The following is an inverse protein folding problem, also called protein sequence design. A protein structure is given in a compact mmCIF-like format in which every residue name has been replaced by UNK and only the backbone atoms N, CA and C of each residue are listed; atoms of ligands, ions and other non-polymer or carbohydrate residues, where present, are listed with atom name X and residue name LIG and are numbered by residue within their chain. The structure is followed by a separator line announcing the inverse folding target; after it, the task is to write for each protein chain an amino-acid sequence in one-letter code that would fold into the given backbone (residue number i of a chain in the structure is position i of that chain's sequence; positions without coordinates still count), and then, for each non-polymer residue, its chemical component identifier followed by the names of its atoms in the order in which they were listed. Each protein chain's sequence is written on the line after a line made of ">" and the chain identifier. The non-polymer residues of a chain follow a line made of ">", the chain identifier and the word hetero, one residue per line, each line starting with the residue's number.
data_IF_848898163638
#
_entry.id   IF_848898163638
#
_cell.length_a   1.000
_cell.length_b   1.000
_cell.length_c   1.000
_cell.angle_alpha   90.00
_cell.angle_beta   90.00
_cell.angle_gamma   90.00
#
_symmetry.space_group_name_H-M   'P 1'
#
loop_
_entity.id
_entity.type
_entity.pdbx_description
1 polymer ?
#
# COMPACT_ATOMS: atom_id res chain seq x y z
N UNK A 1 -16.87 -5.88 9.31
CA UNK A 1 -17.58 -4.69 9.42
C UNK A 1 -18.28 -4.54 7.98
N UNK A 2 -19.70 -4.42 7.64
CA UNK A 2 -19.99 -3.63 5.87
C UNK A 2 -19.91 -2.63 5.96
N UNK A 3 -19.52 -1.95 4.41
CA UNK A 3 -19.67 -0.67 4.53
C UNK A 3 -21.49 -0.44 4.97
N UNK A 4 -21.41 1.24 4.62
CA UNK A 4 -22.99 2.13 4.60
C UNK A 4 -23.40 1.62 3.57
N UNK A 5 -24.89 1.43 3.75
CA UNK A 5 -25.91 0.75 1.85
C UNK A 5 -25.54 1.91 1.16
N UNK A 6 -25.76 3.03 1.19
CA UNK A 6 -25.67 4.45 0.94
C UNK A 6 -24.18 4.30 -0.54
N UNK A 7 -23.45 3.53 0.34
CA UNK A 7 -22.56 4.03 -0.67
C UNK A 7 -22.59 2.81 -2.02
N UNK A 8 -23.21 1.64 -2.02
CA UNK A 8 -23.44 0.93 -2.92
C UNK A 8 -23.66 1.18 -4.72
N UNK A 9 -24.11 2.75 -4.97
CA UNK A 9 -24.16 3.11 -5.65
C UNK A 9 -22.85 3.90 -6.61
N UNK A 10 -22.06 4.54 -5.18
CA UNK A 10 -20.99 5.22 -5.76
C UNK A 10 -19.84 4.15 -5.86
N UNK A 11 -20.06 3.13 -5.18
CA UNK A 11 -19.06 1.91 -5.70
C UNK A 11 -19.61 1.28 -7.03
N UNK A 12 -20.28 1.15 -7.26
CA UNK A 12 -21.37 0.50 -8.75
C UNK A 12 -20.42 1.33 -9.64
N UNK A 13 -20.74 2.81 -9.48
CA UNK A 13 -20.10 3.76 -10.81
C UNK A 13 -18.65 3.89 -10.52
N UNK A 14 -17.99 3.44 -10.05
CA UNK A 14 -16.64 3.53 -10.05
C UNK A 14 -16.04 2.39 -9.98
N UNK A 15 -16.58 1.20 -10.44
CA UNK A 15 -16.41 0.08 -11.49
C UNK A 15 -16.44 0.18 -12.84
N UNK A 16 -18.13 0.61 -13.06
CA UNK A 16 -18.45 0.96 -14.37
C UNK A 16 -19.23 0.39 -14.48
N UNK A 17 -19.90 -0.63 -13.43
CA UNK A 17 -21.13 -1.75 -14.25
C UNK A 17 -22.50 -0.78 -13.87
N UNK A 18 -23.33 -1.50 -14.57
CA UNK A 18 -25.12 -1.24 -15.08
C UNK A 18 -25.58 -1.89 -13.29
N UNK A 19 -26.85 -1.31 -13.11
CA UNK A 19 -27.74 -1.71 -12.09
C UNK A 19 -28.61 -2.91 -12.69
N UNK A 20 -28.16 -3.09 -13.89
CA UNK A 20 -28.60 -4.75 -14.12
C UNK A 20 -27.53 -5.79 -14.13
N UNK A 21 -26.93 -5.43 -14.68
CA UNK A 21 -25.38 -6.22 -13.58
C UNK A 21 -25.29 -6.54 -12.63
N UNK A 22 -25.37 -5.55 -11.48
CA UNK A 22 -25.06 -5.58 -10.58
C UNK A 22 -26.38 -6.94 -10.16
N UNK A 23 -27.84 -6.38 -9.74
CA UNK A 23 -28.89 -7.65 -10.04
C UNK A 23 -28.82 -8.50 -10.22
N UNK A 24 -28.25 -9.23 -11.40
CA UNK A 24 -28.04 -10.46 -12.16
C UNK A 24 -26.56 -11.34 -11.25
N UNK A 25 -25.94 -10.65 -10.58
CA UNK A 25 -24.62 -11.33 -9.99
C UNK A 25 -25.23 -11.72 -8.72
N UNK A 26 -25.86 -10.48 -7.97
CA UNK A 26 -26.83 -10.45 -6.36
C UNK A 26 -27.80 -11.42 -6.31
N UNK A 27 -28.29 -11.86 -7.60
CA UNK A 27 -29.79 -12.95 -7.95
C UNK A 27 -30.63 -11.99 -7.20
N UNK A 28 -30.70 -10.73 -7.21
CA UNK A 28 -31.72 -9.96 -6.81
C UNK A 28 -32.34 -9.13 -7.86
N UNK A 29 -33.75 -8.55 -8.10
CA UNK A 29 -34.23 -7.66 -9.15
C UNK A 29 -33.51 -6.44 -9.27
N UNK A 30 -33.28 -6.10 -10.54
CA UNK A 30 -32.94 -4.60 -11.08
C UNK A 30 -33.88 -3.43 -10.45
N UNK A 31 -35.22 -4.19 -10.37
CA UNK A 31 -35.63 -3.04 -9.18
C UNK A 31 -35.49 -2.70 -7.73
N UNK A 32 -34.86 -3.78 -7.27
CA UNK A 32 -34.74 -4.14 -5.40
C UNK A 32 -33.39 -2.93 -5.39
N UNK A 33 -32.07 -3.50 -6.86
CA UNK A 33 -31.13 -2.12 -6.24
C UNK A 33 -30.88 -1.20 -6.95
N UNK A 34 -31.75 -0.54 -7.34
CA UNK A 34 -32.82 0.71 -7.85
C UNK A 34 -33.36 1.58 -6.54
N UNK A 35 -34.36 0.54 -5.47
CA UNK A 35 -34.58 1.05 -4.53
C UNK A 35 -33.68 1.16 -3.31
N UNK A 36 -32.80 0.13 -3.10
CA UNK A 36 -31.56 -0.07 -2.03
C UNK A 36 -30.96 1.58 -2.78
N UNK A 37 -30.42 1.80 -4.01
CA UNK A 37 -29.13 2.70 -4.37
C UNK A 37 -30.48 3.78 -4.06
N UNK A 38 -31.42 4.43 -4.06
CA UNK A 38 -32.27 5.99 -3.38
C UNK A 38 -33.12 5.44 -2.38
N UNK A 39 -32.21 4.74 -1.49
CA UNK A 39 -32.77 4.79 -0.14
C UNK A 39 -34.41 4.68 0.11
N UNK A 40 -34.87 4.01 -0.86
CA UNK A 40 -36.57 3.60 -0.74
C UNK A 40 -36.65 2.48 -0.06
N UNK A 41 -35.49 1.56 -0.08
CA UNK A 41 -35.63 0.49 0.55
C UNK A 41 -33.98 0.02 1.31
N UNK A 42 -33.91 -0.97 2.62
CA UNK A 42 -33.30 -1.48 3.33
C UNK A 42 -32.77 -3.11 2.47
N UNK A 43 -31.79 -3.44 2.61
CA UNK A 43 -31.35 -4.65 2.26
C UNK A 43 -31.42 -5.74 3.73
N UNK A 44 -31.69 -6.79 3.43
CA UNK A 44 -31.48 -7.60 4.76
C UNK A 44 -29.69 -7.78 4.57
N UNK A 45 -29.39 -8.42 5.61
CA UNK A 45 -27.78 -8.45 6.04
C UNK A 45 -27.68 -9.16 4.90
N UNK A 46 -27.76 -10.42 4.64
CA UNK A 46 -27.45 -11.18 3.49
C UNK A 46 -27.45 -10.83 2.21
N UNK A 47 -28.22 -9.93 1.65
CA UNK A 47 -28.53 -8.84 0.47
C UNK A 47 -27.17 -8.01 0.21
N UNK A 48 -27.32 -7.13 1.61
CA UNK A 48 -25.90 -6.36 2.00
C UNK A 48 -24.72 -6.80 1.53
N UNK A 49 -24.29 -8.06 2.25
CA UNK A 49 -23.39 -8.25 2.44
C UNK A 49 -22.86 -9.37 0.82
N UNK A 50 -23.70 -9.74 0.02
CA UNK A 50 -23.44 -10.50 -1.25
C UNK A 50 -23.13 -9.12 -2.06
N UNK A 51 -23.95 -7.75 -2.01
CA UNK A 51 -23.81 -6.75 -3.11
C UNK A 51 -22.34 -6.53 -2.52
N UNK A 52 -21.92 -6.57 -1.56
CA UNK A 52 -20.52 -5.86 -1.17
C UNK A 52 -19.46 -6.83 -1.27
N UNK A 53 -19.78 -7.90 -1.22
CA UNK A 53 -19.01 -8.69 -2.01
C UNK A 53 -18.47 -8.74 -3.33
N UNK A 54 -19.99 -9.02 -4.35
CA UNK A 54 -19.37 -8.90 -5.70
C UNK A 54 -19.05 -7.74 -6.09
N UNK A 55 -19.14 -6.78 -5.15
CA UNK A 55 -19.00 -5.10 -5.55
C UNK A 55 -17.21 -5.29 -5.37
N UNK A 56 -16.69 -5.50 -3.96
CA UNK A 56 -15.35 -5.62 -3.86
C UNK A 56 -14.52 -6.54 -4.27
N UNK A 57 -15.06 -7.62 -5.29
CA UNK A 57 -14.48 -8.76 -6.06
C UNK A 57 -14.22 -8.34 -7.26
N UNK A 58 -15.14 -7.11 -7.77
CA UNK A 58 -15.04 -6.44 -8.99
C UNK A 58 -13.91 -5.51 -9.17
N UNK A 59 -14.15 -4.92 -7.84
CA UNK A 59 -13.08 -3.46 -7.73
C UNK A 59 -11.67 -4.43 -7.68
N UNK A 60 -11.49 -5.70 -6.92
CA UNK A 60 -10.28 -5.60 -6.92
C UNK A 60 -9.27 -6.30 -7.84
N UNK A 61 -10.75 -6.67 -8.85
CA UNK A 61 -10.38 -7.13 -10.42
C UNK A 61 -10.17 -6.01 -11.65
N UNK A 62 -10.87 -5.13 -11.00
CA UNK A 62 -10.87 -3.70 -11.86
C UNK A 62 -9.22 -2.75 -11.66
N UNK A 63 -8.60 -2.92 -11.00
CA UNK A 63 -6.95 -2.52 -11.19
C UNK A 63 -6.23 -3.26 -11.87
N UNK A 64 -5.94 -2.55 -13.64
CA UNK A 64 -5.18 -3.70 -14.40
C UNK A 64 -4.02 -3.59 -14.11
N UNK A 65 -3.57 -2.47 -12.91
CA UNK A 65 -2.82 -2.45 -12.54
C UNK A 65 -2.00 -3.16 -11.60
N UNK A 66 -1.10 -3.86 -10.95
CA UNK A 66 -0.02 -4.39 -10.21
C UNK A 66 0.73 -3.79 -8.99
N UNK A 67 1.34 -4.02 -8.09
CA UNK A 67 2.50 -3.08 -7.24
C UNK A 67 3.86 -3.43 -8.23
N UNK A 68 4.00 -4.30 -9.10
CA UNK A 68 4.89 -4.67 -10.32
C UNK A 68 5.02 -3.92 -11.08
N UNK A 69 3.96 -3.21 -11.48
CA UNK A 69 3.73 -2.22 -12.64
C UNK A 69 4.78 -0.84 -12.20
N UNK A 70 3.93 -0.37 -10.89
CA UNK A 70 4.65 0.89 -10.09
C UNK A 70 6.09 0.93 -9.41
N UNK A 71 6.35 -0.70 -9.02
CA UNK A 71 7.62 -0.70 -8.53
C UNK A 71 8.82 0.35 -8.94
N UNK A 72 10.02 0.63 -7.99
CA UNK A 72 11.21 0.25 -8.60
C UNK A 72 12.07 -0.46 -8.26
N UNK A 73 12.77 -1.08 -9.41
CA UNK A 73 13.83 -2.34 -9.14
C UNK A 73 15.03 -2.16 -9.23
N UNK A 74 15.13 -0.93 -9.03
CA UNK A 74 16.97 -0.30 -8.60
C UNK A 74 16.57 -0.05 -7.13
N UNK A 75 16.66 -1.35 -6.30
CA UNK A 75 16.49 -1.18 -4.78
C UNK A 75 18.06 -0.59 -4.25
N UNK A 76 17.68 0.85 -3.94
CA UNK A 76 19.29 1.37 -2.98
C UNK A 76 19.23 1.02 -1.39
N UNK A 77 20.43 -0.48 -1.15
CA UNK A 77 20.42 -1.57 0.01
C UNK A 77 21.40 -0.92 1.13
N UNK A 78 21.33 -0.91 2.46
CA UNK A 78 22.57 -0.92 3.33
C UNK A 78 22.57 -2.46 3.89
N UNK A 79 23.37 -2.17 4.70
CA UNK A 79 23.64 -3.16 5.95
C UNK A 79 23.57 -2.84 7.23
N UNK A 80 22.81 -3.72 8.30
CA UNK A 80 23.21 -3.71 9.67
C UNK A 80 24.07 -2.88 9.91
N UNK A 81 25.48 -2.82 9.28
CA UNK A 81 27.07 -2.61 10.18
C UNK A 81 27.23 -1.32 9.53
N UNK A 82 26.82 -0.63 8.61
CA UNK A 82 26.63 0.63 7.85
C UNK A 82 26.67 1.70 8.90
N UNK A 83 26.89 2.56 8.88
CA UNK A 83 26.24 3.62 10.04
C UNK A 83 25.19 4.20 9.33
N UNK A 84 24.87 5.54 10.09
CA UNK A 84 23.92 6.81 10.12
C UNK A 84 24.42 7.60 9.13
N UNK A 85 25.52 8.02 9.27
CA UNK A 85 26.07 8.65 8.16
C UNK A 85 26.28 8.25 6.99
N UNK A 86 26.85 6.99 6.77
CA UNK A 86 26.34 6.22 5.63
C UNK A 86 25.37 6.80 4.63
N UNK A 87 23.82 6.25 5.38
CA UNK A 87 22.55 6.73 4.92
C UNK A 87 22.55 8.01 4.88
N UNK A 88 22.64 8.70 5.56
CA UNK A 88 22.24 10.28 5.26
C UNK A 88 22.99 10.46 4.00
N UNK A 89 24.37 10.27 3.92
CA UNK A 89 25.35 10.55 2.32
C UNK A 89 24.51 9.86 1.44
N UNK A 90 24.19 8.87 1.37
CA UNK A 90 23.18 7.62 0.49
C UNK A 90 21.70 8.43 -0.06
N UNK A 91 21.14 8.87 0.84
CA UNK A 91 20.19 9.86 1.00
C UNK A 91 20.44 10.96 0.05
N UNK A 92 21.11 11.12 0.65
CA UNK A 92 21.43 13.18 -0.14
C UNK A 92 21.82 12.72 -1.66
N UNK A 93 23.09 11.95 -2.01
CA UNK A 93 23.25 11.29 -3.40
C UNK A 93 22.60 10.81 -4.18
N UNK A 94 21.41 10.52 -3.63
CA UNK A 94 20.36 9.63 -4.82
C UNK A 94 19.30 10.20 -4.42
N UNK A 95 18.86 11.66 -4.25
CA UNK A 95 17.38 11.89 -3.03
C UNK A 95 16.71 11.44 -3.03
N UNK A 96 16.38 10.26 -2.21
CA UNK A 96 15.70 9.37 -1.43
C UNK A 96 15.50 9.57 0.23
N UNK A 97 13.91 9.22 0.51
CA UNK A 97 14.24 9.59 1.97
C UNK A 97 14.11 8.31 2.79
N UNK A 98 14.55 7.41 2.09
CA UNK A 98 13.85 5.85 2.88
C UNK A 98 15.03 4.65 1.88
N UNK A 99 15.52 4.29 2.76
CA UNK A 99 16.51 2.70 2.20
C UNK A 99 16.41 1.64 3.50
N UNK A 100 16.16 0.34 2.22
CA UNK A 100 15.80 -0.71 3.33
C UNK A 100 17.13 -1.73 3.65
N UNK A 101 17.42 -1.79 4.54
CA UNK A 101 18.42 -2.37 5.47
C UNK A 101 18.05 -3.76 5.10
N UNK A 102 18.89 -4.54 4.70
CA UNK A 102 19.25 -5.98 4.11
C UNK A 102 20.79 -6.67 4.96
N UNK A 103 20.16 -8.05 5.68
CA UNK A 103 21.19 -8.52 6.13
C UNK A 103 21.14 -9.80 4.94
N UNK A 104 22.53 -10.00 3.85
CA UNK A 104 22.48 -11.10 3.07
C UNK A 104 21.21 -10.59 1.93
N UNK A 105 20.33 -11.45 1.41
CA UNK A 105 18.77 -11.23 0.86
C UNK A 105 17.84 -10.95 1.63
N UNK A 106 17.65 -10.98 3.05
CA UNK A 106 16.55 -10.36 4.29
C UNK A 106 16.55 -8.91 4.69
N UNK A 107 15.45 -8.62 4.14
CA UNK A 107 15.10 -7.02 4.72
C UNK A 107 14.94 -7.46 6.03
N UNK A 108 15.98 -6.88 6.94
CA UNK A 108 15.78 -6.67 8.60
C UNK A 108 15.29 -5.37 9.02
N UNK A 109 15.27 -4.04 8.13
CA UNK A 109 14.37 -2.85 8.76
C UNK A 109 14.71 -2.03 7.60
N UNK A 110 14.28 -0.55 8.23
CA UNK A 110 14.32 0.30 7.03
C UNK A 110 14.72 1.81 7.92
N UNK A 111 15.71 2.60 7.04
CA UNK A 111 16.47 3.62 7.70
C UNK A 111 15.39 4.67 6.74
N UNK A 112 14.98 5.61 7.37
CA UNK A 112 14.04 6.70 7.19
C UNK A 112 14.85 7.93 7.22
N UNK A 113 14.34 9.52 7.05
CA UNK A 113 14.73 10.27 7.29
C UNK A 113 14.06 11.04 8.25
N UNK A 114 12.82 10.44 8.28
CA UNK A 114 12.10 10.97 9.82
C UNK A 114 12.52 10.21 11.09
N UNK A 115 12.70 8.71 10.64
CA UNK A 115 13.66 8.16 11.89
C UNK A 115 14.71 8.96 12.52
N UNK A 116 15.51 9.28 11.29
CA UNK A 116 16.93 9.52 11.89
C UNK A 116 16.50 11.32 12.51
N UNK A 117 15.68 11.73 11.97
CA UNK A 117 15.07 12.75 12.71
C UNK A 117 14.57 12.70 14.66
N UNK A 118 14.29 11.68 14.29
CA UNK A 118 13.46 11.47 16.35
C UNK A 118 14.45 10.55 16.39
N UNK A 119 15.51 9.78 15.87
CA UNK A 119 16.29 9.64 16.53
C UNK A 119 17.73 10.95 17.21
N UNK A 120 17.51 12.17 16.27
CA UNK A 120 18.29 13.51 16.46
C UNK A 120 17.84 13.61 17.80
N UNK A 121 16.42 13.95 17.66
CA UNK A 121 15.87 14.67 19.33
C UNK A 121 15.79 13.78 20.48
N UNK A 122 16.02 12.40 20.37
CA UNK A 122 16.74 11.74 21.43
C UNK A 122 18.23 11.84 22.30
N UNK A 123 19.01 11.47 21.55
CA UNK A 123 20.43 11.03 21.50
C UNK A 123 21.56 12.25 21.24
N UNK A 124 21.07 13.23 20.50
CA UNK A 124 22.10 14.47 20.09
C UNK A 124 22.87 14.12 18.95
N UNK A 125 23.37 15.08 18.27
CA UNK A 125 24.15 15.05 16.89
C UNK A 125 25.62 14.46 16.72
N UNK A 126 26.27 14.09 18.18
CA UNK A 126 27.32 14.00 18.23
C UNK A 126 28.03 12.42 17.99
N UNK A 127 26.50 11.44 18.66
CA UNK A 127 26.57 10.21 18.82
C UNK A 127 26.03 9.15 17.92
N UNK A 128 25.35 10.30 17.38
CA UNK A 128 24.31 10.11 15.55
C UNK A 128 25.32 9.68 14.88
N UNK A 129 26.28 10.20 14.19
CA UNK A 129 27.27 9.95 12.88
C UNK A 129 28.03 8.18 13.09
N UNK A 130 28.17 7.97 13.69
CA UNK A 130 28.70 6.48 14.28
C UNK A 130 27.73 5.46 14.69
N UNK A 131 26.68 6.05 15.00
CA UNK A 131 25.33 4.90 15.61
C UNK A 131 25.39 3.73 14.14
N UNK A 132 25.39 2.50 14.09
CA UNK A 132 25.03 1.53 13.15
C UNK A 132 23.60 1.43 13.05
N UNK A 133 23.58 1.54 11.85
CA UNK A 133 21.89 1.31 11.46
C UNK A 133 20.91 -0.08 12.39
N UNK A 134 22.11 -1.02 12.77
CA UNK A 134 21.32 -1.97 13.73
C UNK A 134 20.79 -2.03 14.79
N UNK A 135 20.71 -0.44 15.58
CA UNK A 135 20.82 0.23 16.66
C UNK A 135 19.51 1.34 16.67
N UNK A 136 19.36 1.54 14.83
CA UNK A 136 18.39 2.89 14.78
C UNK A 136 17.82 2.23 13.36
N UNK A 137 17.80 1.11 12.96
CA UNK A 137 16.74 1.24 11.94
C UNK A 137 15.17 0.81 12.51
N UNK A 138 14.41 0.79 11.73
CA UNK A 138 12.86 0.94 11.88
C UNK A 138 12.27 -0.49 11.73
N UNK A 139 11.23 -1.03 12.01
CA UNK A 139 10.78 -2.19 11.81
C UNK A 139 10.71 -2.36 10.28
N UNK A 140 11.05 -3.81 9.47
CA UNK A 140 11.14 -3.89 8.38
C UNK A 140 9.62 -3.97 7.82
N UNK A 141 9.68 -2.50 6.62
CA UNK A 141 7.99 -2.31 5.75
C UNK A 141 7.44 -3.45 5.69
N UNK A 142 6.08 -3.37 5.00
CA UNK A 142 5.32 -3.90 4.61
C UNK A 142 6.05 -4.28 3.22
N UNK A 143 5.73 -5.77 3.38
CA UNK A 143 6.25 -6.84 2.30
C UNK A 143 4.88 -7.32 1.08
N UNK A 144 4.71 -7.05 -0.36
CA UNK A 144 3.21 -7.61 -0.86
C UNK A 144 3.97 -8.09 -1.95
N UNK A 145 3.26 -8.97 -2.51
CA UNK A 145 3.36 -9.49 -3.72
C UNK A 145 3.42 -8.90 -4.77
N UNK A 146 4.77 -9.13 -6.39
CA UNK A 146 4.16 -8.20 -6.99
C UNK A 146 2.85 -8.17 -8.44
N UNK A 147 2.39 -9.31 -7.66
CA UNK A 147 0.81 -9.70 -8.06
C UNK A 147 -0.22 -8.96 -7.47
N UNK A 148 -0.06 -7.90 -6.24
CA UNK A 148 -0.71 -7.09 -5.63
C UNK A 148 -1.42 -6.17 -6.28
N UNK A 149 -2.81 -6.02 -5.82
CA UNK A 149 -3.24 -4.93 -6.90
C UNK A 149 -3.29 -3.26 -6.25
N UNK A 150 -2.53 -2.70 -7.66
CA UNK A 150 -2.28 -1.55 -7.16
C UNK A 150 -3.18 -1.07 -6.02
N UNK A 151 -4.31 -1.00 -6.53
CA UNK A 151 -5.46 0.10 -5.17
C UNK A 151 -4.91 -0.09 -3.56
N UNK A 152 -4.81 -1.31 -2.81
CA UNK A 152 -4.46 -1.45 -1.89
C UNK A 152 -3.19 -0.87 -1.57
N UNK A 153 -2.60 -0.48 -2.63
CA UNK A 153 -0.52 0.21 -1.85
C UNK A 153 -0.90 1.67 -1.47
N UNK A 154 -1.67 2.64 -1.83
CA UNK A 154 -2.00 3.90 -1.40
C UNK A 154 -2.28 3.80 0.20
N UNK A 155 -3.21 3.04 0.63
CA UNK A 155 -3.32 2.88 2.12
C UNK A 155 -2.35 2.32 2.88
N UNK A 156 -1.25 1.26 2.34
CA UNK A 156 -0.40 0.91 2.85
C UNK A 156 0.80 2.21 3.14
N UNK A 157 1.30 3.01 2.31
CA UNK A 157 2.07 4.07 1.96
C UNK A 157 1.98 4.95 2.74
N UNK A 158 0.12 5.40 3.08
CA UNK A 158 -0.05 6.71 3.99
C UNK A 158 1.17 6.12 5.85
N UNK A 159 0.85 4.40 5.73
CA UNK A 159 1.61 4.49 7.23
C UNK A 159 2.68 3.90 7.09
N UNK A 160 3.20 3.23 6.24
CA UNK A 160 4.34 2.54 6.11
C UNK A 160 5.74 3.59 5.44
N UNK A 161 5.44 3.99 4.80
CA UNK A 161 6.34 5.01 3.66
C UNK A 161 6.95 4.56 2.77
N UNK A 162 7.51 3.38 2.90
CA UNK A 162 7.67 2.67 1.73
C UNK A 162 7.05 0.89 1.98
N UNK A 163 6.78 0.10 0.72
CA UNK A 163 6.76 -1.29 0.84
C UNK A 163 7.79 -1.53 -0.35
N UNK A 164 8.02 -2.88 0.21
CA UNK A 164 9.35 -3.81 -0.52
C UNK A 164 7.90 -4.67 -1.23
N UNK A 165 8.56 -4.68 -2.75
CA UNK A 165 7.70 -5.90 -3.47
C UNK A 165 8.60 -6.91 -3.65
N UNK A 166 7.86 -8.11 -3.51
CA UNK A 166 8.44 -9.65 -3.75
C UNK A 166 7.93 -10.39 -5.08
N UNK A 167 8.67 -11.04 -5.36
CA UNK A 167 8.41 -12.23 -6.44
C UNK A 167 9.15 -13.17 -6.21
N UNK A 168 8.56 -14.50 -6.06
CA UNK A 168 8.82 -15.60 -6.20
C UNK A 168 10.21 -15.88 -4.80
N UNK A 169 9.22 -15.13 -3.55
CA UNK A 169 10.42 -14.91 -2.11
C UNK A 169 11.47 -14.09 -2.04
N UNK A 170 11.68 -13.14 -3.64
CA UNK A 170 12.66 -12.43 -3.82
C UNK A 170 12.23 -11.07 -3.41
N UNK A 171 12.39 -10.14 -3.17
CA UNK A 171 12.86 -8.77 -3.31
C UNK A 171 12.93 -8.36 -4.42
N UNK A 172 12.29 -7.62 -5.27
CA UNK A 172 12.53 -7.08 -6.76
C UNK A 172 12.21 -6.09 -6.84
N UNK A 173 11.48 -5.20 -5.80
CA UNK A 173 11.41 -3.74 -6.00
C UNK A 173 10.71 -3.13 -4.73
N UNK A 174 10.75 -1.96 -4.52
CA UNK A 174 9.99 -0.37 -3.52
C UNK A 174 9.24 0.74 -4.49
N UNK A 175 8.20 0.64 -3.20
CA UNK A 175 7.40 1.51 -3.56
C UNK A 175 7.37 2.51 -2.78
N UNK A 176 7.18 3.92 -3.23
CA UNK A 176 7.37 5.13 -2.33
C UNK A 176 6.22 5.83 -2.92
N UNK A 177 5.75 6.90 -1.81
CA UNK A 177 4.74 7.92 -2.36
C UNK A 177 5.17 8.57 -3.90
N UNK A 178 6.36 8.42 -4.21
CA UNK A 178 6.73 9.27 -5.37
C UNK A 178 6.17 8.14 -6.31
N UNK A 179 6.24 7.01 -6.43
CA UNK A 179 5.85 6.13 -7.42
C UNK A 179 4.33 5.83 -7.09
N UNK A 180 3.48 6.30 -6.29
CA UNK A 180 2.15 6.52 -5.75
C UNK A 180 1.60 7.89 -6.97
N UNK A 181 2.48 8.65 -7.00
CA UNK A 181 2.01 9.55 -8.18
C UNK A 181 2.03 9.40 -9.53
N UNK A 182 2.54 8.43 -9.97
CA UNK A 182 2.33 7.44 -11.43
C UNK A 182 1.37 6.73 -11.36
N UNK A 183 0.60 6.41 -10.63
CA UNK A 183 -0.66 5.34 -10.39
C UNK A 183 -2.07 6.36 -10.79
N UNK A 184 -1.65 8.30 -10.56
CA UNK A 184 -2.82 8.96 -10.61
C UNK A 184 -2.02 9.20 -12.49
N UNK A 185 -1.26 9.04 -13.07
CA UNK A 185 -1.03 9.11 -14.69
C UNK A 185 -1.55 8.35 -15.62
#
# INVERSE_FOLDING_TARGET
>A
MLPRVDSIKQMRLKIGITQKKLASLTGVSTSMINQIESGRSQPSYNTAKKIFDILGDMEGKSSSHKAGDFCSKDIVKLKPTNTLHDAIKKMHKLSISQIPVFEKNEPVGVISEEGIVKHLADVGESELKNAKLADTMEAVPPIVDFDTPANVLVPLIRYSKCILVSKKSKIVGIITASDTLKMME
#
